data_IF_052007913796
#
_entry.id   IF_052007913796
#
_cell.length_a   1.000
_cell.length_b   1.000
_cell.length_c   1.000
_cell.angle_alpha   90.00
_cell.angle_beta   90.00
_cell.angle_gamma   90.00
#
_symmetry.space_group_name_H-M   'P 1'
#
loop_
_entity.id
_entity.type
_entity.pdbx_description
1 polymer ?
#
# COMPACT_ATOMS: atom_id res chain seq x y z
N UNK A 1 -11.21 5.63 -16.29
CA UNK A 1 -11.35 3.93 -15.58
C UNK A 1 -11.84 3.90 -14.97
N UNK A 2 -12.82 3.47 -14.18
CA UNK A 2 -13.30 3.43 -13.09
C UNK A 2 -12.57 1.75 -12.42
N UNK A 3 -11.92 2.51 -11.27
CA UNK A 3 -10.86 1.19 -10.59
C UNK A 3 -11.89 1.05 -9.24
N UNK A 4 -12.11 -0.28 -9.84
CA UNK A 4 -13.06 -1.15 -8.50
C UNK A 4 -11.61 -1.81 -7.39
N UNK A 5 -10.68 -0.77 -6.72
CA UNK A 5 -9.82 -1.46 -5.94
C UNK A 5 -10.40 -0.57 -4.20
N UNK A 6 -10.40 -1.56 -3.83
CA UNK A 6 -10.39 -1.04 -1.96
C UNK A 6 -9.56 -0.25 -1.56
N UNK A 7 -7.96 0.02 -2.21
CA UNK A 7 -6.59 0.86 -1.35
C UNK A 7 -6.57 1.07 -2.91
N UNK A 8 -6.28 2.83 -2.97
CA UNK A 8 -5.19 3.59 -3.91
C UNK A 8 -3.68 2.36 -4.03
N UNK A 9 -2.80 3.21 -5.24
CA UNK A 9 -1.11 2.46 -5.35
C UNK A 9 -0.66 3.82 -4.66
N UNK A 10 0.17 2.49 -3.14
CA UNK A 10 1.34 3.17 -2.99
C UNK A 10 2.18 3.50 -3.19
N UNK A 11 2.84 5.29 -3.08
CA UNK A 11 3.56 6.25 -3.83
C UNK A 11 5.24 5.30 -3.18
N UNK A 12 6.08 5.58 -3.71
CA UNK A 12 7.43 5.03 -3.56
C UNK A 12 8.04 5.60 -2.37
N UNK A 13 8.20 5.18 -0.71
CA UNK A 13 8.68 5.29 -0.24
C UNK A 13 7.66 4.73 0.78
N UNK A 14 6.39 4.69 0.46
CA UNK A 14 5.54 3.60 1.46
C UNK A 14 5.55 1.73 0.85
N UNK A 15 4.74 1.19 2.09
CA UNK A 15 4.98 0.03 1.79
C UNK A 15 2.97 -0.36 1.94
N UNK A 16 2.70 -1.45 1.36
CA UNK A 16 1.35 -2.17 1.85
C UNK A 16 1.64 -2.67 3.12
N UNK A 17 0.17 -2.50 3.89
CA UNK A 17 -0.07 -3.27 5.38
C UNK A 17 -1.77 -3.46 4.85
N UNK A 18 -1.45 -5.16 5.20
CA UNK A 18 -2.95 -5.13 5.33
C UNK A 18 -3.88 -4.53 6.40
N UNK A 19 -4.99 -4.71 5.59
CA UNK A 19 -6.28 -3.57 6.86
C UNK A 19 -7.00 -4.75 7.62
N UNK A 20 -6.97 -4.99 8.63
CA UNK A 20 -7.25 -5.90 10.04
C UNK A 20 -8.85 -5.67 9.68
N UNK A 21 -9.76 -6.57 9.37
CA UNK A 21 -11.29 -6.89 9.15
C UNK A 21 -11.38 -6.60 7.37
N UNK A 22 -10.42 -5.83 6.89
CA UNK A 22 -10.85 -5.65 5.58
C UNK A 22 -10.66 -7.11 4.57
N UNK A 23 -10.81 -7.13 3.21
CA UNK A 23 -10.53 -8.25 2.29
C UNK A 23 -9.28 -8.28 2.03
N UNK A 24 -8.36 -8.86 1.74
CA UNK A 24 -7.38 -9.46 1.28
C UNK A 24 -6.26 -8.75 0.31
N UNK A 25 -7.38 -8.02 -0.44
CA UNK A 25 -6.99 -6.93 -1.56
C UNK A 25 -6.84 -5.22 -0.88
N UNK A 26 -7.49 -5.40 0.54
CA UNK A 26 -7.19 -3.99 0.92
C UNK A 26 -6.52 -3.62 1.66
N UNK A 27 -5.56 -2.66 1.72
CA UNK A 27 -4.34 -2.61 2.20
C UNK A 27 -3.95 -0.83 2.68
N UNK A 28 -3.62 -0.27 3.37
CA UNK A 28 -2.76 0.86 4.24
C UNK A 28 -1.61 0.96 3.53
N UNK A 29 -1.34 2.15 3.12
CA UNK A 29 0.07 2.52 2.72
C UNK A 29 0.81 3.46 4.40
N UNK A 30 1.74 2.70 4.64
CA UNK A 30 2.39 3.30 5.50
C UNK A 30 3.73 3.55 5.00
N UNK A 31 4.72 4.46 5.69
CA UNK A 31 5.75 4.72 5.01
C UNK A 31 6.86 3.58 5.60
N UNK A 32 7.77 3.54 4.43
CA UNK A 32 8.61 2.87 4.84
C UNK A 32 9.89 3.01 6.31
N UNK A 33 10.27 2.49 6.91
CA UNK A 33 11.48 2.41 7.97
C UNK A 33 12.60 3.18 7.51
N UNK A 34 13.03 4.24 8.16
CA UNK A 34 14.33 4.69 7.75
C UNK A 34 15.30 3.38 7.54
N UNK A 35 15.90 3.43 6.34
CA UNK A 35 16.55 2.82 5.78
C UNK A 35 16.41 1.50 4.54
N UNK A 36 14.63 1.91 5.13
CA UNK A 36 13.73 0.68 3.47
C UNK A 36 13.26 1.46 2.86
N UNK A 37 14.13 1.25 1.47
CA UNK A 37 13.63 1.71 -0.21
C UNK A 37 12.32 0.86 -0.41
N UNK A 38 11.33 1.12 -0.95
CA UNK A 38 10.53 0.72 -1.62
C UNK A 38 11.10 0.62 -3.10
N UNK A 39 11.55 0.06 -3.43
CA UNK A 39 12.10 -0.63 -4.87
C UNK A 39 10.98 -0.75 -5.17
N UNK A 40 10.37 -0.21 -5.66
CA UNK A 40 9.03 -0.68 -6.72
C UNK A 40 9.05 0.56 -7.29
N UNK A 41 9.65 0.35 -8.45
CA UNK A 41 9.23 1.28 -9.84
C UNK A 41 7.83 1.18 -10.53
#
# INVERSE_FOLDING_TARGET
TPRAQCSDNCLPGYRKVPKPGAQSCCYDCVPCPEGEISNTT
#
